data_IF_718631113747
#
_entry.id   IF_718631113747
#
_cell.length_a   1.000
_cell.length_b   1.000
_cell.length_c   1.000
_cell.angle_alpha   90.00
_cell.angle_beta   90.00
_cell.angle_gamma   90.00
#
_symmetry.space_group_name_H-M   'P 1'
#
loop_
_entity.id
_entity.type
_entity.pdbx_description
1 polymer ?
#
# COMPACT_ATOMS: atom_id res chain seq x y z
N UNK A 1 -12.43 11.84 -15.40
CA UNK A 1 -10.69 11.01 -15.69
C UNK A 1 -9.69 11.54 -16.34
N UNK A 2 -9.85 12.89 -16.09
CA UNK A 2 -8.55 13.50 -17.00
C UNK A 2 -6.87 13.32 -15.51
N UNK A 3 -7.37 13.69 -14.96
CA UNK A 3 -6.04 13.49 -13.78
C UNK A 3 -5.44 12.17 -13.63
N UNK A 4 -6.38 10.99 -13.37
CA UNK A 4 -6.34 9.66 -13.11
C UNK A 4 -5.76 9.03 -14.52
N UNK A 5 -6.04 9.34 -15.52
CA UNK A 5 -5.17 9.19 -17.00
C UNK A 5 -3.80 9.81 -16.53
N UNK A 6 -3.73 11.09 -16.82
CA UNK A 6 -2.11 12.13 -16.37
C UNK A 6 -1.68 11.27 -15.74
N UNK A 7 -1.72 10.99 -14.31
CA UNK A 7 -0.75 9.95 -13.73
C UNK A 7 -0.52 8.51 -13.89
N UNK A 8 -1.45 8.00 -14.68
CA UNK A 8 -1.41 6.41 -15.50
C UNK A 8 -0.05 7.27 -16.52
N UNK A 9 -0.04 7.85 -17.49
CA UNK A 9 1.22 8.41 -18.68
C UNK A 9 2.27 8.68 -17.34
N UNK A 10 2.24 8.98 -16.22
CA UNK A 10 3.22 9.53 -15.33
C UNK A 10 3.73 8.26 -15.06
N UNK A 11 3.41 7.65 -14.81
CA UNK A 11 3.54 6.43 -14.31
C UNK A 11 4.70 5.50 -15.09
N UNK A 12 4.17 5.52 -16.49
CA UNK A 12 4.79 4.91 -17.41
C UNK A 12 6.15 5.68 -18.48
N UNK A 13 5.71 6.89 -17.99
CA UNK A 13 6.96 7.62 -18.74
C UNK A 13 8.05 7.61 -18.08
N UNK A 14 7.75 7.23 -16.15
CA UNK A 14 8.75 7.29 -15.54
C UNK A 14 9.58 5.63 -15.82
N UNK A 15 8.94 4.75 -16.60
CA UNK A 15 9.09 3.75 -16.37
C UNK A 15 8.83 2.19 -15.42
N UNK A 16 7.77 2.76 -15.09
CA UNK A 16 6.83 1.86 -13.76
C UNK A 16 5.84 0.75 -15.00
N UNK A 17 4.87 0.18 -14.15
CA UNK A 17 4.15 -0.31 -14.75
C UNK A 17 2.74 -0.19 -13.89
N UNK A 18 1.68 0.05 -15.04
CA UNK A 18 0.29 0.78 -14.27
C UNK A 18 -0.56 -0.54 -14.04
N UNK A 19 -0.38 -1.49 -14.76
CA UNK A 19 -0.93 -2.90 -14.64
C UNK A 19 -0.01 -3.89 -15.52
N UNK A 20 1.17 -4.25 -14.07
CA UNK A 20 1.96 -5.49 -13.82
C UNK A 20 1.20 -7.03 -14.15
N UNK A 21 1.94 -7.93 -14.92
CA UNK A 21 1.02 -8.83 -15.14
C UNK A 21 1.57 -10.30 -13.38
N UNK A 22 2.12 -9.60 -12.74
CA UNK A 22 2.04 -10.72 -11.56
C UNK A 22 2.97 -9.53 -10.43
N UNK A 23 2.46 -9.77 -9.30
CA UNK A 23 2.17 -9.06 -8.02
C UNK A 23 3.07 -10.07 -7.03
N UNK A 24 4.29 -9.94 -5.99
CA UNK A 24 5.03 -10.74 -5.14
C UNK A 24 4.00 -10.83 -3.94
N UNK A 25 2.83 -10.99 -4.28
CA UNK A 25 1.62 -10.83 -2.96
C UNK A 25 2.01 -12.84 -2.52
N UNK A 26 2.12 -12.43 -1.46
CA UNK A 26 2.31 -13.90 -0.26
C UNK A 26 1.44 -13.93 0.76
N UNK A 27 0.59 -12.97 1.10
CA UNK A 27 -0.84 -13.47 1.96
C UNK A 27 -1.69 -12.38 1.53
N UNK A 28 -2.65 -13.12 1.93
CA UNK A 28 -4.42 -12.50 1.85
C UNK A 28 -4.17 -11.59 2.80
N UNK A 29 -5.16 -10.63 3.05
CA UNK A 29 -5.52 -9.70 3.78
C UNK A 29 -6.07 -10.38 4.98
N UNK A 30 -6.88 -11.56 4.88
CA UNK A 30 -7.51 -12.48 6.16
C UNK A 30 -6.68 -13.10 6.47
N UNK A 31 -5.36 -13.82 5.82
CA UNK A 31 -4.30 -14.61 6.31
C UNK A 31 -3.77 -13.53 7.22
N UNK A 32 -2.96 -12.32 7.18
CA UNK A 32 -2.31 -11.28 7.87
C UNK A 32 -3.18 -11.63 9.46
N UNK A 33 -5.18 -11.01 9.14
CA UNK A 33 -5.93 -10.70 10.33
C UNK A 33 -5.62 -11.79 11.12
N UNK A 34 -5.57 -13.05 10.42
CA UNK A 34 -6.29 -14.34 11.20
C UNK A 34 -4.65 -14.70 12.32
N UNK A 35 -3.49 -14.14 11.51
CA UNK A 35 -2.40 -14.89 12.36
C UNK A 35 -1.84 -13.89 13.21
N UNK A 36 -2.84 -12.89 13.70
CA UNK A 36 -2.68 -11.84 14.47
C UNK A 36 -3.48 -11.19 15.16
N UNK A 37 -4.56 -11.59 15.31
CA UNK A 37 -6.00 -11.54 15.89
C UNK A 37 -5.53 -10.90 17.31
N UNK A 38 -4.65 -11.88 18.12
CA UNK A 38 -4.38 -11.62 19.88
C UNK A 38 -2.79 -10.61 19.36
N UNK A 39 -2.21 -9.94 18.43
CA UNK A 39 -1.22 -9.43 18.33
C UNK A 39 -1.64 -8.08 19.53
N UNK A 40 -0.69 -7.80 20.76
CA UNK A 40 -0.93 -6.97 21.53
C UNK A 40 -0.57 -5.07 20.56
N UNK A 41 -1.67 -4.20 21.13
CA UNK A 41 -1.11 -2.77 20.29
C UNK A 41 0.36 -2.36 20.75
N UNK A 42 0.79 -1.62 19.61
CA UNK A 42 2.27 -1.15 19.58
C UNK A 42 3.35 -2.18 19.37
N UNK A 43 2.40 -3.54 18.91
CA UNK A 43 4.15 -4.58 19.22
C UNK A 43 4.29 -4.63 17.63
N UNK A 44 5.41 -4.95 17.43
CA UNK A 44 6.32 -5.38 15.55
C UNK A 44 6.37 -6.79 15.73
N UNK A 45 6.20 -7.52 15.21
CA UNK A 45 6.78 -9.36 14.86
C UNK A 45 7.56 -9.69 14.10
N UNK A 46 8.42 -8.50 13.05
CA UNK A 46 8.99 -8.55 12.77
C UNK A 46 9.15 -9.72 11.21
N UNK A 47 7.53 -10.22 11.10
CA UNK A 47 7.63 -10.98 9.96
C UNK A 47 7.83 -9.66 8.51
N UNK A 48 8.38 -10.43 7.63
CA UNK A 48 7.55 -9.77 6.30
C UNK A 48 6.74 -10.65 5.25
N UNK A 49 5.71 -9.57 5.28
CA UNK A 49 4.16 -9.94 3.94
C UNK A 49 4.28 -9.18 3.17
N UNK A 50 4.36 -9.40 1.65
CA UNK A 50 3.69 -8.95 0.53
C UNK A 50 2.14 -9.22 0.27
N UNK A 51 1.30 -7.87 0.46
CA UNK A 51 -0.26 -7.94 0.53
C UNK A 51 -0.76 -7.32 -0.85
N UNK A 52 -1.57 -7.22 -1.25
CA UNK A 52 -2.57 -6.80 -2.77
C UNK A 52 -3.45 -6.51 -2.10
N UNK A 53 -3.97 -4.86 -1.93
CA UNK A 53 -5.68 -4.01 -2.16
C UNK A 53 -5.97 -3.33 -2.79
N UNK A 54 -7.06 -2.59 -2.78
CA UNK A 54 -7.96 -1.89 -3.16
C UNK A 54 -8.23 -0.42 -2.17
N UNK A 55 -7.07 0.96 -2.44
CA UNK A 55 -6.98 2.00 -1.23
C UNK A 55 -8.51 2.10 -1.38
N UNK A 56 -9.00 2.02 0.18
CA UNK A 56 -10.38 2.56 0.33
C UNK A 56 -10.21 4.11 0.94
N UNK A 57 -9.25 4.38 1.97
CA UNK A 57 -9.20 5.44 2.06
C UNK A 57 -7.91 5.85 2.29
N UNK A 58 -6.76 6.92 2.26
CA UNK A 58 -5.96 7.30 2.43
C UNK A 58 -5.81 9.06 3.03
N UNK A 59 -5.31 8.95 4.21
CA UNK A 59 -4.30 10.00 4.88
C UNK A 59 -2.78 10.25 4.56
N UNK A 60 -2.59 11.45 3.97
CA UNK A 60 -1.37 11.78 4.16
C UNK A 60 -0.75 12.89 5.05
N UNK A 61 0.24 12.38 5.67
CA UNK A 61 0.94 13.50 7.05
C UNK A 61 2.51 13.56 6.50
N UNK A 62 3.15 14.71 7.01
CA UNK A 62 4.77 14.91 6.29
C UNK A 62 5.05 14.04 6.06
N UNK A 63 5.90 13.17 6.88
CA UNK A 63 6.79 12.23 6.72
C UNK A 63 5.66 10.79 7.23
N UNK A 64 4.58 10.67 7.22
CA UNK A 64 4.01 9.30 6.89
C UNK A 64 2.79 9.22 6.46
N UNK A 65 2.34 8.35 5.71
CA UNK A 65 1.15 8.10 5.10
C UNK A 65 0.26 7.09 5.73
N UNK A 66 -1.18 6.92 5.52
CA UNK A 66 -1.55 5.96 5.89
C UNK A 66 -2.60 5.40 4.61
N UNK A 67 -2.68 4.41 4.15
CA UNK A 67 -4.08 3.89 3.77
C UNK A 67 -4.85 2.62 3.83
N UNK A 68 -5.94 2.63 3.92
CA UNK A 68 -6.65 1.16 4.30
C UNK A 68 -6.60 0.37 3.11
N UNK A 69 -6.24 -0.74 2.66
CA UNK A 69 -6.48 -1.23 1.78
C UNK A 69 -7.84 -2.38 1.66
N UNK A 70 -8.50 -2.16 1.20
CA UNK A 70 -9.71 -3.70 0.92
C UNK A 70 -9.48 -4.91 -0.43
N UNK A 71 -9.78 -6.03 0.54
CA UNK A 71 -9.56 -6.99 -0.76
C UNK A 71 -10.65 -7.64 -1.16
N UNK A 72 -11.23 -8.17 -2.33
CA UNK A 72 -12.13 -8.72 -3.01
C UNK A 72 -13.25 -9.44 -1.67
N UNK A 73 -13.10 -9.83 -0.40
CA UNK A 73 -13.89 -10.67 0.49
C UNK A 73 -14.65 -9.43 1.46
N UNK A 74 -13.56 -8.35 1.20
CA UNK A 74 -14.35 -7.11 1.72
C UNK A 74 -12.99 -7.01 3.37
N UNK A 75 -12.02 -7.94 3.35
CA UNK A 75 -11.59 -7.66 4.61
C UNK A 75 -10.55 -6.97 4.31
N UNK A 76 -10.25 -5.96 5.42
CA UNK A 76 -9.50 -4.49 5.14
C UNK A 76 -8.34 -4.79 6.12
N UNK A 77 -7.03 -4.10 5.89
CA UNK A 77 -6.24 -3.52 6.50
C UNK A 77 -5.65 -2.58 6.32
N UNK A 78 -4.58 -2.20 7.12
CA UNK A 78 -3.83 -0.60 7.05
C UNK A 78 -2.58 -0.77 6.61
N UNK A 79 -2.05 -0.26 5.76
CA UNK A 79 -1.06 0.47 5.31
C UNK A 79 -0.61 1.25 5.77
N UNK A 80 0.95 1.07 6.42
CA UNK A 80 1.83 2.27 6.50
C UNK A 80 3.04 2.65 6.21
N UNK A 81 3.07 3.78 5.27
CA UNK A 81 4.05 4.52 4.89
C UNK A 81 5.44 5.73 5.26
N UNK A 82 6.36 5.19 6.29
CA UNK A 82 6.83 5.96 6.48
C UNK A 82 8.45 6.23 5.91
N UNK A 83 8.52 7.51 6.02
CA UNK A 83 9.79 7.93 4.89
C UNK A 83 10.84 7.28 5.71
N UNK A 84 11.10 7.00 6.89
CA UNK A 84 12.64 5.63 7.14
C UNK A 84 12.13 4.41 6.60
N UNK A 85 11.38 4.08 6.41
CA UNK A 85 11.03 2.71 6.08
C UNK A 85 11.45 2.91 4.14
N UNK A 86 10.52 3.56 3.34
CA UNK A 86 10.14 3.58 2.09
C UNK A 86 11.46 4.51 1.45
N UNK A 87 12.05 5.38 1.91
CA UNK A 87 12.59 6.67 1.58
C UNK A 87 11.85 7.51 0.97
N UNK A 88 12.43 8.78 0.43
CA UNK A 88 11.65 10.43 0.27
C UNK A 88 10.97 10.31 -1.54
N UNK A 89 11.83 9.27 -2.14
CA UNK A 89 11.49 9.24 -3.55
C UNK A 89 9.75 8.61 -3.53
N UNK A 90 10.19 7.20 -2.74
CA UNK A 90 9.07 6.06 -2.95
C UNK A 90 7.99 6.74 -2.02
N UNK A 91 8.13 8.02 -1.24
CA UNK A 91 7.24 8.49 -0.27
C UNK A 91 6.49 9.57 -0.97
N UNK A 92 7.44 10.20 -2.17
CA UNK A 92 7.00 11.24 -3.09
C UNK A 92 6.19 11.25 -4.11
N UNK A 93 6.43 9.75 -4.72
CA UNK A 93 5.21 8.96 -5.54
C UNK A 93 4.24 8.35 -5.14
N UNK A 94 4.14 8.15 -3.74
CA UNK A 94 2.87 7.76 -3.16
C UNK A 94 1.93 9.07 -3.20
N UNK A 95 2.80 10.11 -2.85
CA UNK A 95 1.35 10.97 -2.45
C UNK A 95 1.09 11.82 -3.99
N UNK A 96 2.05 11.58 -5.10
CA UNK A 96 1.64 11.91 -6.30
C UNK A 96 0.79 11.13 -6.87
N UNK A 97 1.02 9.74 -6.97
CA UNK A 97 0.13 8.97 -8.28
C UNK A 97 -0.59 8.00 -7.74
N UNK A 98 -0.89 7.81 -6.29
CA UNK A 98 -2.24 7.56 -5.62
C UNK A 98 -3.22 8.41 -4.91
#
# INVERSE_FOLDING_TARGET
MRVRAEKRATLLERGGEAYPVQLPRTHTLAQVRQAHLDLPADTQTGEVVGVTGRVMFQRNTGKLCFATLREGDGTELQAMLSLNSVGETALADWKALV
#
